data_IF_235710065479
#
_entry.id   IF_235710065479
#
_cell.length_a   1.000
_cell.length_b   1.000
_cell.length_c   1.000
_cell.angle_alpha   90.00
_cell.angle_beta   90.00
_cell.angle_gamma   90.00
#
_symmetry.space_group_name_H-M   'P 1'
#
loop_
_entity.id
_entity.type
_entity.pdbx_description
1 polymer ?
#
# COMPACT_ATOMS: atom_id res chain seq x y z
N UNK A 1 -39.11 1.41 10.71
CA UNK A 1 -38.99 2.99 10.73
C UNK A 1 -37.75 3.34 11.28
N UNK A 2 -36.40 3.59 10.27
CA UNK A 2 -35.35 3.62 11.37
C UNK A 2 -35.10 5.38 10.98
N UNK A 3 -35.13 6.65 11.71
CA UNK A 3 -35.08 7.89 11.52
C UNK A 3 -33.84 8.09 11.09
N UNK A 4 -33.75 8.80 9.73
CA UNK A 4 -32.61 8.95 9.12
C UNK A 4 -32.32 10.06 8.99
N UNK A 5 -31.82 10.71 9.97
CA UNK A 5 -31.51 12.34 10.11
C UNK A 5 -30.25 12.73 11.18
N UNK A 6 -29.19 11.81 10.11
CA UNK A 6 -27.87 12.38 10.52
C UNK A 6 -27.77 13.76 10.28
N UNK A 7 -27.98 14.99 10.71
CA UNK A 7 -27.19 15.76 10.44
C UNK A 7 -25.26 15.83 11.05
N UNK A 8 -24.68 16.46 9.75
CA UNK A 8 -23.00 16.56 9.65
C UNK A 8 -22.98 17.74 10.46
N UNK A 9 -21.88 17.91 11.63
CA UNK A 9 -21.51 19.15 11.83
C UNK A 9 -21.02 20.07 10.83
N UNK A 10 -21.96 21.14 10.66
CA UNK A 10 -22.05 22.21 9.30
C UNK A 10 -20.59 22.48 8.79
N UNK A 11 -20.46 21.24 8.04
CA UNK A 11 -19.57 21.52 6.63
C UNK A 11 -20.81 21.73 5.20
N UNK A 12 -20.99 22.65 5.08
CA UNK A 12 -21.68 23.11 3.85
C UNK A 12 -20.36 23.64 3.10
N UNK A 13 -19.76 22.54 2.04
CA UNK A 13 -19.11 22.82 1.21
C UNK A 13 -18.03 22.44 1.50
N UNK A 14 -17.14 21.09 1.27
CA UNK A 14 -15.69 21.01 1.47
C UNK A 14 -14.74 22.83 0.89
N UNK A 15 -15.24 22.65 0.04
CA UNK A 15 -14.56 24.31 -0.99
C UNK A 15 -15.21 25.49 -0.21
N UNK A 16 -15.88 25.73 0.64
CA UNK A 16 -16.05 27.05 1.46
C UNK A 16 -15.69 26.87 3.23
N UNK A 17 -14.45 26.71 3.64
CA UNK A 17 -14.20 26.65 5.06
C UNK A 17 -14.05 28.35 5.32
N UNK A 18 -14.78 29.09 6.04
CA UNK A 18 -14.40 30.00 6.83
C UNK A 18 -12.83 29.95 7.12
N UNK A 19 -12.37 31.06 7.27
CA UNK A 19 -10.63 31.37 7.41
C UNK A 19 -10.44 31.25 8.64
N UNK A 20 -11.23 31.53 9.60
CA UNK A 20 -11.08 31.81 11.20
C UNK A 20 -11.36 29.79 11.68
N UNK A 21 -11.81 29.28 10.90
CA UNK A 21 -12.02 27.99 11.65
C UNK A 21 -10.97 27.20 10.48
N UNK A 22 -10.62 27.52 9.44
CA UNK A 22 -9.42 26.85 8.98
C UNK A 22 -8.25 27.14 9.39
N UNK A 23 -7.71 28.44 10.59
CA UNK A 23 -6.82 28.51 11.18
C UNK A 23 -7.19 27.46 12.36
N UNK A 24 -8.02 27.26 13.00
CA UNK A 24 -8.30 27.17 14.62
C UNK A 24 -8.38 25.68 13.98
N UNK A 25 -8.91 24.93 12.91
CA UNK A 25 -8.96 23.48 12.40
C UNK A 25 -7.22 22.56 12.20
N UNK A 26 -6.35 23.64 11.28
CA UNK A 26 -4.71 23.67 11.68
C UNK A 26 -4.04 23.62 12.90
N UNK A 27 -4.65 24.72 13.66
CA UNK A 27 -4.40 24.55 15.25
C UNK A 27 -4.54 23.55 15.74
N UNK A 28 -5.81 23.00 15.62
CA UNK A 28 -6.32 21.55 16.77
C UNK A 28 -5.65 20.27 16.11
N UNK A 29 -5.11 20.30 14.61
CA UNK A 29 -4.53 19.37 14.08
C UNK A 29 -3.14 19.06 13.69
N UNK A 30 -2.25 20.16 14.87
CA UNK A 30 -1.31 20.59 14.59
C UNK A 30 -0.21 19.28 15.50
N UNK A 31 -0.92 17.77 15.96
CA UNK A 31 -0.39 17.58 17.00
C UNK A 31 0.71 16.66 16.54
N UNK A 32 1.70 16.95 16.38
CA UNK A 32 2.62 16.56 16.19
C UNK A 32 2.60 14.69 16.51
N UNK A 33 2.98 13.56 15.07
CA UNK A 33 2.92 12.47 15.48
C UNK A 33 4.04 12.33 16.78
N UNK A 34 3.47 11.71 18.19
CA UNK A 34 4.51 10.91 19.10
C UNK A 34 4.80 9.88 18.65
N UNK A 35 5.72 10.34 17.91
CA UNK A 35 6.74 9.54 17.11
C UNK A 35 7.93 8.71 18.39
N UNK A 36 7.45 7.67 19.20
CA UNK A 36 8.13 7.32 20.51
C UNK A 36 9.51 6.61 19.51
N UNK A 37 9.62 6.49 18.25
CA UNK A 37 10.82 6.06 17.45
C UNK A 37 12.11 7.22 16.93
N UNK A 38 10.90 8.45 17.17
CA UNK A 38 12.05 9.53 16.63
C UNK A 38 13.52 10.07 17.25
N UNK A 39 13.54 9.26 18.51
CA UNK A 39 14.44 9.06 18.79
C UNK A 39 15.88 8.24 18.02
N UNK A 40 15.48 7.66 17.16
CA UNK A 40 16.38 6.89 16.12
C UNK A 40 16.27 6.62 15.13
N UNK A 41 15.46 7.62 14.46
CA UNK A 41 15.59 8.13 13.02
C UNK A 41 16.54 9.78 12.44
N UNK A 42 17.05 9.33 11.57
CA UNK A 42 17.62 10.47 11.02
C UNK A 42 17.24 11.52 10.74
N UNK A 43 17.65 13.02 10.81
CA UNK A 43 16.64 14.05 10.82
C UNK A 43 16.44 14.20 9.34
N UNK A 44 15.00 14.30 9.15
CA UNK A 44 14.12 14.57 7.97
C UNK A 44 15.18 15.29 6.82
N UNK A 45 15.41 14.92 5.58
CA UNK A 45 15.98 15.71 4.54
C UNK A 45 15.32 16.84 4.06
N UNK A 46 15.84 17.59 3.70
CA UNK A 46 15.00 18.77 3.26
C UNK A 46 13.93 18.38 2.33
N UNK A 47 14.75 17.43 1.59
CA UNK A 47 14.01 16.99 0.34
C UNK A 47 12.27 16.40 0.70
N UNK A 48 12.71 15.65 1.81
CA UNK A 48 11.31 14.63 2.78
C UNK A 48 10.80 15.71 3.35
N UNK A 49 11.05 17.37 3.91
CA UNK A 49 10.36 18.20 4.83
C UNK A 49 9.30 18.95 3.68
N UNK A 50 9.72 19.10 2.04
CA UNK A 50 8.92 19.74 1.29
C UNK A 50 7.81 18.71 0.14
N UNK A 51 8.35 17.82 0.45
CA UNK A 51 7.39 16.51 -0.66
C UNK A 51 7.32 15.28 0.77
N UNK A 52 6.05 15.26 1.09
CA UNK A 52 5.43 14.35 1.98
C UNK A 52 4.81 13.42 0.83
N UNK A 53 5.46 11.87 1.09
CA UNK A 53 4.81 10.85 0.60
C UNK A 53 3.90 10.33 1.42
N UNK A 54 2.60 9.88 1.13
CA UNK A 54 1.54 9.05 1.66
C UNK A 54 1.29 7.99 0.92
N UNK A 55 0.65 7.02 1.31
CA UNK A 55 0.49 5.49 0.80
C UNK A 55 -0.16 4.76 1.63
N UNK A 56 -1.03 3.75 1.35
CA UNK A 56 -1.66 3.34 2.04
C UNK A 56 -1.00 2.07 2.95
N UNK A 57 -2.01 1.78 4.36
CA UNK A 57 -1.35 0.26 4.57
C UNK A 57 -1.64 -1.13 4.05
N UNK A 58 -1.84 -1.16 3.04
CA UNK A 58 -1.96 -2.50 2.30
C UNK A 58 -0.34 -2.42 1.03
N UNK A 59 0.27 -1.33 1.36
CA UNK A 59 1.65 -1.44 0.54
C UNK A 59 2.76 -2.41 0.79
N UNK A 60 2.30 -3.07 1.87
CA UNK A 60 3.29 -4.53 2.29
C UNK A 60 4.44 -3.84 2.62
N UNK A 61 4.85 -3.37 3.24
CA UNK A 61 6.58 -2.48 3.39
C UNK A 61 6.55 -2.39 4.92
N UNK A 62 7.42 -2.92 5.57
CA UNK A 62 7.93 -3.06 6.52
C UNK A 62 7.64 -1.04 7.19
N UNK A 63 7.05 -0.95 8.47
CA UNK A 63 7.27 0.17 9.51
C UNK A 63 8.37 0.58 9.60
N UNK A 64 9.52 0.18 9.80
CA UNK A 64 10.89 0.85 9.78
C UNK A 64 11.32 1.37 8.83
N UNK A 65 10.72 0.77 7.70
CA UNK A 65 11.32 1.54 6.15
C UNK A 65 10.68 2.84 6.08
N UNK A 66 9.20 2.33 6.22
CA UNK A 66 8.23 3.75 5.62
C UNK A 66 8.70 4.67 6.57
N UNK A 67 8.81 4.40 8.16
CA UNK A 67 9.59 5.88 9.14
C UNK A 67 10.73 6.71 8.52
N UNK A 68 11.99 5.65 8.49
CA UNK A 68 13.16 5.91 7.76
C UNK A 68 12.79 6.99 6.65
N UNK A 69 12.09 6.34 5.66
CA UNK A 69 11.95 7.28 4.12
C UNK A 69 10.66 8.20 4.85
N UNK A 70 10.72 8.60 5.90
CA UNK A 70 9.45 9.86 6.22
C UNK A 70 8.29 9.31 5.09
N UNK A 71 7.80 8.19 5.00
CA UNK A 71 6.62 8.03 4.50
C UNK A 71 5.41 7.95 5.15
N UNK A 72 4.49 8.45 5.59
CA UNK A 72 3.39 8.92 5.96
C UNK A 72 2.22 7.89 5.50
N UNK A 73 1.61 6.90 6.36
CA UNK A 73 1.07 5.35 6.32
C UNK A 73 -0.28 6.14 6.21
N UNK A 74 -1.69 5.89 5.60
CA UNK A 74 -2.89 6.21 5.25
C UNK A 74 -3.13 4.66 5.98
N UNK A 75 -4.46 4.85 7.42
CA UNK A 75 -4.49 3.23 7.57
C UNK A 75 -5.81 2.96 7.03
N UNK A 76 -6.31 1.21 7.12
CA UNK A 76 -7.60 1.14 7.01
C UNK A 76 -8.32 0.04 8.23
N UNK A 77 -9.15 0.56 7.74
CA UNK A 77 -10.31 -0.40 8.91
C UNK A 77 -10.88 -1.80 8.06
N UNK A 78 -10.66 -2.83 9.18
CA UNK A 78 -10.97 -3.82 8.70
C UNK A 78 -11.97 -4.61 9.94
N UNK A 79 -13.17 -4.92 9.02
CA UNK A 79 -13.98 -5.37 10.12
C UNK A 79 -13.97 -6.97 10.07
N UNK A 80 -14.31 -7.68 11.10
CA UNK A 80 -14.20 -9.00 11.06
C UNK A 80 -14.81 -9.30 12.17
N UNK A 81 -15.77 -9.85 11.67
CA UNK A 81 -17.01 -10.61 12.76
C UNK A 81 -17.82 -8.75 13.07
N UNK A 82 -17.77 -8.94 14.36
CA UNK A 82 -18.58 -7.39 14.95
C UNK A 82 -16.81 -6.87 15.83
N UNK A 83 -15.77 -6.91 15.44
CA UNK A 83 -14.38 -6.49 15.55
C UNK A 83 -13.97 -5.35 14.67
N UNK A 84 -13.53 -4.20 14.65
CA UNK A 84 -13.23 -3.08 14.14
C UNK A 84 -11.96 -3.31 14.11
N UNK A 85 -10.83 -3.84 13.34
CA UNK A 85 -9.52 -3.63 13.73
C UNK A 85 -8.65 -2.57 13.01
N UNK A 86 -7.81 -1.79 13.36
CA UNK A 86 -6.86 -0.65 12.68
C UNK A 86 -5.51 -1.42 11.76
N UNK A 87 -5.76 -1.37 10.30
CA UNK A 87 -4.75 -2.32 9.55
C UNK A 87 -3.54 -0.90 9.32
N UNK A 88 -2.32 -1.48 9.63
CA UNK A 88 -1.27 -0.36 10.12
C UNK A 88 0.00 -1.29 9.93
N UNK A 89 0.80 -1.02 9.26
CA UNK A 89 2.47 -1.72 8.95
C UNK A 89 3.15 -1.72 10.41
N UNK A 90 3.46 -2.90 10.08
CA UNK A 90 4.55 -2.79 11.87
C UNK A 90 3.96 -3.94 12.83
N UNK A 91 2.58 -4.30 12.80
CA UNK A 91 1.76 -4.98 13.52
C UNK A 91 1.68 -6.17 13.39
N UNK A 92 1.92 -6.98 14.64
CA UNK A 92 1.45 -8.15 14.27
C UNK A 92 0.18 -8.99 14.20
N UNK A 93 -0.70 -7.92 14.47
CA UNK A 93 -2.06 -7.83 14.06
C UNK A 93 -2.45 -8.75 12.93
N UNK A 94 -1.95 -8.70 11.87
CA UNK A 94 -1.97 -8.88 10.41
C UNK A 94 -1.75 -10.21 10.48
N UNK A 95 -0.80 -11.06 10.99
CA UNK A 95 -0.36 -12.80 11.52
C UNK A 95 -1.06 -12.82 12.22
N UNK A 96 -1.86 -12.29 13.25
CA UNK A 96 -2.86 -12.73 14.27
C UNK A 96 -3.94 -13.05 13.10
N UNK A 97 -4.64 -11.75 12.72
CA UNK A 97 -5.62 -11.85 11.72
C UNK A 97 -5.77 -13.05 10.67
N UNK A 98 -4.54 -13.43 10.40
CA UNK A 98 -4.29 -14.68 9.65
C UNK A 98 -4.79 -15.69 10.21
N UNK A 99 -4.54 -16.27 11.85
CA UNK A 99 -4.50 -17.28 12.39
C UNK A 99 -6.14 -17.00 12.58
N UNK A 100 -6.59 -16.41 12.89
CA UNK A 100 -7.93 -16.02 13.15
C UNK A 100 -9.07 -16.48 12.47
N UNK A 101 -8.70 -16.10 11.17
CA UNK A 101 -9.17 -16.64 9.72
C UNK A 101 -9.12 -18.08 9.47
N UNK A 102 -7.62 -18.57 9.48
CA UNK A 102 -7.12 -19.75 8.94
C UNK A 102 -8.36 -21.07 10.16
N UNK A 103 -8.73 -20.59 11.39
CA UNK A 103 -9.21 -20.98 12.33
C UNK A 103 -10.84 -21.27 12.44
N UNK A 104 -11.23 -19.97 11.45
CA UNK A 104 -13.24 -19.62 11.24
C UNK A 104 -13.23 -20.67 10.09
N UNK A 105 -14.45 -20.84 10.66
CA UNK A 105 -15.42 -21.47 9.58
C UNK A 105 -16.35 -20.35 8.77
N UNK A 106 -16.53 -18.88 9.69
CA UNK A 106 -17.24 -17.69 9.48
C UNK A 106 -16.26 -16.77 8.51
N UNK A 107 -15.75 -16.61 7.33
CA UNK A 107 -14.94 -16.07 7.23
C UNK A 107 -15.07 -14.73 6.27
N UNK A 108 -16.78 -14.15 7.18
CA UNK A 108 -16.87 -13.10 6.48
C UNK A 108 -16.18 -11.48 7.14
N UNK A 109 -15.69 -11.25 6.01
CA UNK A 109 -14.43 -9.68 6.26
C UNK A 109 -14.51 -9.15 5.47
N UNK A 110 -14.37 -7.91 5.93
CA UNK A 110 -14.34 -6.57 4.67
C UNK A 110 -13.73 -5.63 5.30
N UNK A 111 -12.97 -5.20 4.20
CA UNK A 111 -11.66 -3.68 4.29
C UNK A 111 -12.26 -2.53 3.94
N UNK A 112 -12.43 -1.42 4.59
CA UNK A 112 -12.91 -0.58 4.47
C UNK A 112 -12.44 0.88 4.43
N UNK A 113 -11.92 1.26 2.93
CA UNK A 113 -11.21 2.75 3.14
C UNK A 113 -11.83 3.72 4.27
N UNK A 114 -11.01 4.83 4.59
CA UNK A 114 -11.24 6.09 5.37
C UNK A 114 -12.30 6.51 4.81
N UNK A 115 -13.22 7.92 5.24
CA UNK A 115 -13.90 8.75 4.76
C UNK A 115 -12.62 9.62 4.20
N UNK A 116 -13.01 10.68 3.47
CA UNK A 116 -12.59 11.96 2.71
C UNK A 116 -12.24 12.69 4.27
N UNK A 117 -12.75 13.18 4.38
CA UNK A 117 -12.81 13.88 6.25
C UNK A 117 -11.45 13.43 6.85
N UNK A 118 -11.78 12.05 7.51
CA UNK A 118 -10.62 11.32 7.93
C UNK A 118 -9.61 11.36 7.43
N UNK A 119 -8.91 11.51 6.33
CA UNK A 119 -8.06 11.16 5.37
C UNK A 119 -7.29 12.13 5.26
N UNK A 120 -7.84 13.34 5.43
CA UNK A 120 -7.72 15.05 5.30
C UNK A 120 -7.39 15.13 6.75
N UNK A 121 -7.83 14.45 7.29
CA UNK A 121 -7.13 14.76 9.10
C UNK A 121 -6.12 14.06 9.63
N UNK A 122 -5.97 13.18 8.89
CA UNK A 122 -4.77 12.30 9.08
C UNK A 122 -3.74 12.35 8.54
N UNK A 123 -3.69 13.17 6.93
CA UNK A 123 -2.69 13.57 6.38
C UNK A 123 -2.53 14.88 7.03
N UNK A 124 -3.00 15.37 7.69
CA UNK A 124 -2.58 16.84 8.27
C UNK A 124 -1.50 16.74 9.43
N UNK A 125 -1.79 15.78 9.75
CA UNK A 125 -0.90 15.28 11.18
C UNK A 125 0.79 15.19 10.65
N UNK A 126 1.36 14.99 9.65
CA UNK A 126 2.66 14.75 8.84
C UNK A 126 2.90 16.26 7.77
N UNK A 127 1.70 17.27 7.94
CA UNK A 127 1.69 18.26 7.40
C UNK A 127 3.02 18.77 8.12
N UNK A 128 3.88 19.39 7.70
CA UNK A 128 5.40 19.91 8.22
C UNK A 128 5.43 21.54 7.82
N UNK A 129 5.72 22.55 8.53
CA UNK A 129 5.82 24.02 8.05
C UNK A 129 6.43 24.28 6.57
N UNK A 130 7.93 23.29 6.22
CA UNK A 130 8.29 23.43 5.26
C UNK A 130 7.61 22.10 3.65
N UNK A 131 6.37 21.90 4.21
CA UNK A 131 5.76 20.92 3.27
C UNK A 131 5.14 21.69 2.26
N UNK A 132 5.58 21.83 0.87
CA UNK A 132 4.72 22.31 0.04
C UNK A 132 4.05 21.85 -0.99
N UNK A 133 4.29 19.88 -1.15
CA UNK A 133 3.61 18.87 -1.94
C UNK A 133 3.36 17.70 -1.10
N UNK A 134 2.00 17.29 -1.41
CA UNK A 134 2.06 16.23 -1.25
C UNK A 134 2.07 14.85 -2.60
N UNK A 135 2.10 13.82 -2.14
CA UNK A 135 1.95 12.77 -3.19
C UNK A 135 1.54 11.54 -2.84
N UNK A 136 0.40 11.15 -2.53
CA UNK A 136 -0.72 9.93 -2.29
C UNK A 136 -0.67 8.56 -3.34
N UNK A 137 0.42 7.65 -2.80
CA UNK A 137 0.37 6.88 -3.45
C UNK A 137 -0.40 5.90 -3.30
N UNK A 138 -2.07 5.47 -3.79
CA UNK A 138 -2.68 4.32 -3.75
C UNK A 138 -2.86 2.92 -4.34
N UNK A 139 -3.20 2.42 -3.69
CA UNK A 139 -3.77 0.75 -4.02
C UNK A 139 -4.30 1.14 -5.44
N UNK A 140 -4.75 -0.17 -6.45
CA UNK A 140 -5.62 0.08 -7.17
C UNK A 140 -7.14 0.68 -7.13
N UNK A 141 -7.22 1.66 -8.00
CA UNK A 141 -8.24 2.56 -7.92
C UNK A 141 -9.48 1.44 -8.38
N UNK A 142 -9.19 0.68 -9.02
CA UNK A 142 -10.40 -0.34 -9.17
C UNK A 142 -11.23 -1.68 -8.49
N UNK A 143 -10.26 -1.38 -7.07
CA UNK A 143 -10.13 -2.39 -6.33
C UNK A 143 -10.89 -1.79 -4.44
N UNK A 144 -10.96 -0.53 -5.01
CA UNK A 144 -11.05 0.34 -3.46
C UNK A 144 -11.86 1.71 -3.83
N UNK A 145 -12.29 2.25 -3.05
CA UNK A 145 -13.03 3.24 -3.14
C UNK A 145 -11.66 4.79 -2.04
N UNK A 146 -10.62 3.86 -2.06
CA UNK A 146 -9.63 4.51 -1.02
C UNK A 146 -8.85 5.89 -2.32
N UNK A 147 -8.77 5.24 -3.10
CA UNK A 147 -8.41 6.61 -4.23
C UNK A 147 -8.88 7.81 -4.63
N UNK A 148 -10.14 7.57 -4.58
CA UNK A 148 -11.60 8.30 -4.70
C UNK A 148 -11.53 9.17 -4.19
N UNK A 149 -11.71 8.29 -2.70
CA UNK A 149 -11.49 9.43 -0.97
C UNK A 149 -10.44 9.59 -0.95
N UNK A 150 -9.31 9.76 -1.21
CA UNK A 150 -7.80 10.55 -1.27
C UNK A 150 -8.09 11.66 -2.04
N UNK A 151 -8.51 11.68 -3.23
CA UNK A 151 -8.54 12.90 -4.30
C UNK A 151 -9.32 13.84 -3.70
N UNK A 152 -10.13 13.46 -3.23
CA UNK A 152 -10.99 14.79 -2.31
C UNK A 152 -10.54 15.04 -1.23
N UNK A 153 -10.04 14.51 -0.51
CA UNK A 153 -9.10 14.45 0.82
C UNK A 153 -8.24 15.88 0.93
N UNK A 154 -6.91 15.10 0.09
CA UNK A 154 -6.00 15.74 -0.60
C UNK A 154 -6.51 17.51 -1.46
N UNK A 155 -7.86 17.32 -2.37
CA UNK A 155 -8.46 18.57 -2.70
C UNK A 155 -8.94 19.52 -1.71
N UNK A 156 -9.52 18.97 -0.44
CA UNK A 156 -9.88 19.92 0.79
C UNK A 156 -8.26 20.17 1.64
N UNK A 157 -7.30 19.57 1.57
CA UNK A 157 -6.60 19.72 2.19
C UNK A 157 -5.42 21.04 2.14
N UNK A 158 -5.39 20.72 0.26
CA UNK A 158 -4.49 22.24 -0.09
C UNK A 158 -5.40 23.39 -0.73
N UNK A 159 -6.66 23.43 -0.25
CA UNK A 159 -7.56 24.59 -0.22
C UNK A 159 -7.44 25.11 1.22
N UNK A 160 -7.44 24.43 2.35
CA UNK A 160 -7.64 24.43 4.12
C UNK A 160 -5.57 25.44 3.72
N UNK A 161 -5.22 25.06 3.58
CA UNK A 161 -3.52 24.65 3.59
C UNK A 161 -3.41 26.68 2.70
N UNK A 162 -3.88 26.17 1.74
CA UNK A 162 -3.38 27.38 0.94
C UNK A 162 -4.19 28.95 1.00
N UNK A 163 -5.37 28.60 1.50
CA UNK A 163 -6.51 29.58 2.74
C UNK A 163 -5.72 30.36 3.71
N UNK A 164 -4.54 29.57 4.88
CA UNK A 164 -4.62 29.80 5.53
C UNK A 164 -2.79 30.93 5.27
N UNK A 165 -2.11 30.03 4.66
CA UNK A 165 -1.14 31.03 3.96
C UNK A 165 -1.05 31.86 3.26
N UNK A 166 -2.24 32.24 2.44
CA UNK A 166 -2.47 33.74 2.26
C UNK A 166 -2.94 34.87 2.86
N UNK A 167 -3.37 34.20 3.82
CA UNK A 167 -3.82 34.99 4.99
C UNK A 167 -2.95 35.30 5.88
N UNK A 168 -1.74 34.62 6.14
CA UNK A 168 -0.63 35.17 6.97
C UNK A 168 0.85 35.66 5.97
N UNK A 169 0.32 35.86 4.83
CA UNK A 169 1.33 36.90 3.84
C UNK A 169 1.82 35.81 3.51
N UNK A 170 1.92 34.35 3.43
CA UNK A 170 3.13 33.41 2.79
C UNK A 170 2.71 33.42 1.67
N UNK A 171 4.11 33.23 0.02
CA UNK A 171 4.16 33.27 -0.56
C UNK A 171 3.86 32.07 -1.35
N UNK A 172 4.10 30.84 -0.77
CA UNK A 172 4.36 29.76 -0.81
C UNK A 172 2.90 28.51 -0.79
N UNK A 173 2.75 28.14 -2.00
CA UNK A 173 1.64 27.04 -1.94
C UNK A 173 1.71 25.87 -1.82
N UNK A 174 0.65 24.87 -1.07
CA UNK A 174 0.96 23.33 -1.45
C UNK A 174 0.13 23.20 -2.39
N UNK A 175 0.64 21.94 -2.85
CA UNK A 175 0.23 21.13 -4.13
C UNK A 175 0.00 19.67 -3.92
N UNK A 176 -0.76 19.32 -4.20
CA UNK A 176 -1.22 17.66 -3.97
C UNK A 176 -1.27 17.12 -5.36
N UNK A 177 -0.74 15.52 -5.73
CA UNK A 177 -1.12 14.89 -6.51
C UNK A 177 -1.66 12.89 -5.42
N UNK A 178 -2.98 12.54 -6.16
CA UNK A 178 -2.91 11.24 -6.16
C UNK A 178 -2.65 10.42 -6.84
N UNK A 179 -1.73 9.55 -6.99
CA UNK A 179 -1.53 8.09 -7.73
C UNK A 179 -2.26 7.03 -7.75
N UNK A 180 -2.67 6.30 -8.49
CA UNK A 180 -3.08 5.31 -8.54
C UNK A 180 -1.98 4.27 -9.34
N UNK A 181 -1.69 3.64 -7.97
CA UNK A 181 -0.57 2.50 -8.20
C UNK A 181 -0.61 1.18 -9.90
N UNK A 182 -2.08 1.52 -9.70
CA UNK A 182 -2.45 -0.03 -10.80
C UNK A 182 -2.41 -0.78 -10.37
N UNK A 183 -1.87 -1.29 -9.34
CA UNK A 183 -1.13 -2.41 -8.62
C UNK A 183 -1.37 -2.86 -6.58
N UNK A 184 -1.15 -3.74 -6.62
CA UNK A 184 -1.70 -4.15 -4.98
C UNK A 184 -0.74 -4.24 -4.63
N UNK A 185 -0.79 -4.81 -2.56
CA UNK A 185 0.16 -5.78 -2.22
C UNK A 185 1.64 -4.40 -1.97
N UNK A 186 2.74 -5.14 -2.01
CA UNK A 186 4.16 -4.78 -2.27
C UNK A 186 4.72 -4.05 -3.69
N UNK A 187 3.42 -4.37 -4.76
CA UNK A 187 3.24 -3.73 -5.76
C UNK A 187 3.36 -2.25 -5.72
N UNK A 188 2.93 -1.81 -4.94
CA UNK A 188 2.38 -0.33 -4.60
C UNK A 188 3.56 -0.04 -3.36
N UNK A 189 4.38 -0.42 -3.00
CA UNK A 189 5.48 -0.88 -1.93
C UNK A 189 6.74 -0.28 -3.06
N UNK A 190 6.61 -1.28 -4.40
CA UNK A 190 7.82 -0.65 -5.16
C UNK A 190 7.37 0.49 -6.05
N UNK A 191 6.16 1.16 -6.23
CA UNK A 191 5.79 2.30 -6.71
C UNK A 191 6.30 3.40 -5.66
N UNK A 192 6.23 3.28 -3.83
CA UNK A 192 6.93 4.34 -3.24
C UNK A 192 8.16 4.04 -2.72
N UNK A 193 8.84 3.27 -2.83
CA UNK A 193 10.12 2.89 -2.74
C UNK A 193 11.06 3.58 -4.28
N UNK A 194 10.72 3.65 -5.70
CA UNK A 194 11.05 4.92 -6.54
C UNK A 194 10.50 5.78 -6.17
N UNK A 195 9.44 6.31 -5.53
CA UNK A 195 9.45 8.16 -5.46
C UNK A 195 10.01 8.47 -4.32
N UNK A 196 10.78 7.46 -3.10
CA UNK A 196 11.53 8.01 -2.50
C UNK A 196 12.86 8.22 -2.90
N UNK A 197 13.58 7.37 -4.19
CA UNK A 197 14.52 7.26 -4.52
C UNK A 197 14.40 9.03 -5.24
N UNK A 198 13.25 8.92 -5.88
CA UNK A 198 13.13 10.57 -7.06
C UNK A 198 13.58 11.41 -6.27
N UNK A 199 12.73 11.62 -5.07
CA UNK A 199 12.29 12.63 -4.05
C UNK A 199 13.78 12.92 -3.46
N UNK A 200 14.67 11.75 -2.70
CA UNK A 200 16.12 12.48 -2.60
C UNK A 200 16.98 12.64 -3.75
N UNK A 201 16.81 12.18 -4.73
CA UNK A 201 17.35 13.06 -6.05
C UNK A 201 17.10 14.87 -6.20
N UNK A 202 16.15 15.31 -5.50
CA UNK A 202 15.64 16.61 -5.67
C UNK A 202 14.92 17.05 -6.49
N UNK A 203 14.32 15.79 -7.42
CA UNK A 203 13.26 15.57 -8.04
C UNK A 203 11.95 16.49 -7.60
N UNK A 204 11.54 17.51 -8.28
CA UNK A 204 10.43 18.18 -7.69
C UNK A 204 9.03 17.39 -8.11
N UNK A 205 8.03 17.36 -6.55
CA UNK A 205 7.05 16.71 -6.98
C UNK A 205 6.08 16.58 -7.88
N UNK A 206 5.50 17.38 -9.28
CA UNK A 206 5.23 17.23 -9.72
C UNK A 206 6.21 16.37 -11.12
N UNK A 207 6.99 16.35 -10.83
CA UNK A 207 7.92 15.59 -12.12
C UNK A 207 8.00 13.90 -11.31
N UNK A 208 8.15 13.76 -10.35
CA UNK A 208 7.50 12.81 -9.66
C UNK A 208 6.46 12.00 -9.85
N UNK A 209 5.24 13.06 -10.02
CA UNK A 209 4.10 12.63 -10.23
C UNK A 209 4.15 11.82 -11.65
N UNK A 210 4.46 12.60 -12.62
CA UNK A 210 4.55 12.40 -14.14
C UNK A 210 5.54 10.83 -14.32
N UNK A 211 6.44 10.75 -13.70
CA UNK A 211 7.86 9.84 -13.75
C UNK A 211 6.60 8.44 -13.36
N UNK A 212 5.75 8.66 -12.15
CA UNK A 212 5.54 7.28 -11.51
C UNK A 212 3.92 7.13 -12.31
N UNK A 213 3.60 7.55 -12.83
CA UNK A 213 2.55 7.30 -13.59
C UNK A 213 2.89 7.41 -14.88
N UNK A 214 3.93 7.32 -15.89
CA UNK A 214 4.67 6.37 -16.46
C UNK A 214 4.86 4.92 -16.18
N UNK A 215 5.92 5.10 -15.15
CA UNK A 215 6.62 3.68 -14.31
C UNK A 215 5.67 2.65 -14.02
N UNK A 216 4.51 3.05 -13.21
CA UNK A 216 3.78 1.74 -12.65
C UNK A 216 2.97 0.56 -13.72
N UNK A 217 2.65 1.32 -15.01
CA UNK A 217 2.95 -0.12 -15.54
C UNK A 217 4.00 -1.21 -16.04
N UNK A 218 5.14 -1.33 -15.13
CA UNK A 218 6.30 -1.91 -15.42
C UNK A 218 6.51 -2.09 -13.76
N UNK A 219 5.34 -2.35 -12.61
CA UNK A 219 5.55 -2.79 -11.70
C UNK A 219 4.46 -4.28 -11.75
N UNK A 220 5.43 -4.89 -11.59
CA UNK A 220 4.37 -6.36 -11.29
C UNK A 220 4.40 -7.22 -10.13
N UNK A 221 3.51 -7.61 -9.62
CA UNK A 221 3.45 -8.43 -8.61
C UNK A 221 2.81 -9.98 -8.82
N UNK A 222 3.41 -11.05 -8.20
CA UNK A 222 2.89 -12.57 -8.45
C UNK A 222 3.04 -12.81 -7.42
N UNK A 223 1.61 -13.75 -7.23
CA UNK A 223 1.01 -13.90 -5.90
C UNK A 223 0.47 -15.55 -6.13
N UNK A 224 1.19 -15.95 -5.09
CA UNK A 224 0.61 -17.47 -4.43
C UNK A 224 -0.28 -17.65 -3.31
N UNK A 225 -1.55 -17.87 -3.36
CA UNK A 225 -2.09 -17.94 -2.59
C UNK A 225 -2.37 -19.56 -2.21
N UNK A 226 -2.22 -19.75 -0.57
CA UNK A 226 -1.95 -20.98 0.22
C UNK A 226 -3.40 -21.50 0.64
N UNK A 227 -4.39 -20.62 0.76
CA UNK A 227 -5.90 -20.91 1.22
C UNK A 227 -6.55 -20.54 -0.24
N UNK A 228 -7.11 -21.34 -1.15
CA UNK A 228 -7.53 -21.30 -2.25
C UNK A 228 -9.31 -21.10 -2.14
N UNK A 229 -9.55 -21.34 -0.99
CA UNK A 229 -11.14 -21.05 -0.02
C UNK A 229 -11.15 -19.13 -0.22
N UNK A 230 -10.62 -18.94 0.69
CA UNK A 230 -10.82 -17.72 0.74
C UNK A 230 -10.08 -16.80 -0.31
N UNK A 231 -9.23 -17.19 -1.32
CA UNK A 231 -8.21 -16.28 -2.04
C UNK A 231 -9.47 -16.26 -3.28
N UNK A 232 -10.54 -17.53 -3.41
CA UNK A 232 -11.86 -17.56 -3.93
C UNK A 232 -13.07 -16.46 -4.07
N UNK A 233 -12.88 -16.55 -2.38
CA UNK A 233 -14.08 -15.52 -1.78
C UNK A 233 -13.61 -14.12 -2.32
N UNK A 234 -12.02 -14.00 -1.58
CA UNK A 234 -11.79 -12.55 -2.07
C UNK A 234 -11.99 -11.99 -3.73
N UNK A 235 -11.64 -12.89 -4.41
CA UNK A 235 -11.87 -12.54 -5.82
C UNK A 235 -13.20 -12.38 -6.59
N UNK A 236 -14.22 -12.91 -5.65
CA UNK A 236 -15.75 -12.65 -6.21
C UNK A 236 -16.00 -11.13 -5.54
N UNK A 237 -15.93 -10.76 -4.45
CA UNK A 237 -15.78 -9.22 -3.73
C UNK A 237 -15.23 -8.70 -5.06
N UNK A 238 -13.72 -8.58 -5.98
CA UNK A 238 -13.00 -7.96 -6.17
C UNK A 238 -13.40 -7.90 -7.82
N UNK A 239 -14.88 -8.12 -8.17
CA UNK A 239 -15.87 -8.53 -9.49
C UNK A 239 -14.92 -7.27 -10.72
N UNK A 240 -14.24 -7.71 -11.16
CA UNK A 240 -14.26 -7.28 -12.68
C UNK A 240 -12.83 -7.90 -13.23
N UNK A 241 -13.10 -9.34 -13.93
CA UNK A 241 -11.88 -10.41 -14.27
C UNK A 241 -10.44 -10.82 -13.43
N UNK A 242 -11.28 -11.59 -12.16
CA UNK A 242 -10.64 -12.53 -11.72
C UNK A 242 -10.71 -13.72 -12.41
N UNK A 243 -9.93 -15.06 -11.92
CA UNK A 243 -10.05 -16.63 -12.13
C UNK A 243 -11.35 -16.56 -12.15
N UNK A 244 -12.17 -17.44 -12.67
CA UNK A 244 -13.65 -17.96 -12.05
C UNK A 244 -12.86 -18.70 -11.42
N UNK A 245 -13.70 -18.50 -9.85
CA UNK A 245 -13.46 -19.24 -8.90
C UNK A 245 -13.59 -20.95 -8.95
N UNK A 246 -14.38 -21.27 -9.65
CA UNK A 246 -14.31 -23.20 -9.84
C UNK A 246 -12.36 -23.31 -10.17
N UNK A 247 -12.42 -22.39 -10.89
CA UNK A 247 -10.86 -23.03 -11.19
C UNK A 247 -9.85 -23.21 -10.49
N UNK A 248 -9.96 -22.12 -9.45
CA UNK A 248 -9.59 -21.73 -8.14
C UNK A 248 -9.60 -23.44 -6.90
N UNK A 249 -10.82 -23.85 -7.11
CA UNK A 249 -11.44 -25.25 -6.15
C UNK A 249 -11.09 -26.29 -6.78
N UNK A 250 -11.00 -26.24 -8.09
CA UNK A 250 -10.72 -27.90 -8.90
C UNK A 250 -9.03 -27.69 -8.70
N UNK A 251 -8.07 -26.81 -9.01
CA UNK A 251 -6.74 -26.89 -8.99
C UNK A 251 -6.00 -27.34 -7.15
N UNK A 252 -7.27 -26.91 -6.18
CA UNK A 252 -7.16 -27.20 -4.29
C UNK A 252 -7.36 -28.92 -4.45
N UNK A 253 -8.16 -29.71 -5.19
CA UNK A 253 -8.40 -30.60 -5.03
C UNK A 253 -7.00 -31.74 -5.38
N UNK A 254 -6.24 -30.76 -6.70
CA UNK A 254 -4.76 -31.73 -7.38
C UNK A 254 -3.98 -30.86 -6.43
N UNK A 255 -4.14 -30.81 -5.53
CA UNK A 255 -2.88 -29.64 -4.86
C UNK A 255 -1.78 -28.60 -5.40
N UNK A 256 -2.58 -28.55 -6.61
CA UNK A 256 -2.01 -27.24 -7.47
C UNK A 256 -2.49 -25.65 -7.17
N UNK A 257 -1.18 -24.97 -6.54
CA UNK A 257 -1.22 -23.69 -6.15
C UNK A 257 -1.28 -22.96 -7.42
N UNK A 258 -1.73 -21.84 -8.13
CA UNK A 258 -2.02 -20.83 -8.74
C UNK A 258 -0.90 -19.88 -9.06
N UNK A 259 -0.45 -19.46 -9.79
CA UNK A 259 0.63 -18.37 -9.96
C UNK A 259 -0.39 -17.03 -10.36
N UNK A 260 -0.80 -15.84 -9.43
CA UNK A 260 -1.00 -15.05 -10.42
C UNK A 260 -0.50 -13.40 -10.39
N UNK A 261 -0.20 -12.95 -11.84
CA UNK A 261 0.27 -11.69 -12.04
C UNK A 261 -1.11 -10.57 -11.91
N UNK A 262 0.01 -9.50 -11.48
CA UNK A 262 -0.72 -8.59 -11.63
C UNK A 262 -0.16 -7.23 -11.87
N UNK A 263 -0.55 -6.90 -12.73
CA UNK A 263 -0.31 -5.53 -13.57
C UNK A 263 -1.10 -5.45 -14.52
N UNK A 264 -1.19 -3.43 -14.40
CA UNK A 264 -1.67 -2.55 -14.54
C UNK A 264 -3.20 -2.84 -14.87
N UNK A 265 -3.87 -3.30 -13.00
CA UNK A 265 -5.30 -3.83 -12.91
C UNK A 265 -5.56 -5.07 -13.06
N UNK A 266 -4.95 -6.07 -14.49
CA UNK A 266 -4.94 -6.83 -14.48
C UNK A 266 -4.62 -7.87 -13.79
N UNK A 267 -5.34 -8.88 -13.58
CA UNK A 267 -5.10 -9.76 -12.63
C UNK A 267 -4.98 -11.51 -13.40
N UNK A 268 -3.96 -11.92 -13.91
CA UNK A 268 -4.02 -13.27 -14.93
C UNK A 268 -3.28 -14.20 -14.30
N UNK A 269 -4.49 -15.47 -14.39
CA UNK A 269 -3.26 -17.09 -13.50
C UNK A 269 -2.30 -16.87 -15.04
N UNK A 270 -1.03 -16.84 -14.20
CA UNK A 270 0.08 -17.45 -15.41
C UNK A 270 0.72 -18.90 -15.50
N UNK A 271 0.48 -19.20 -14.13
CA UNK A 271 1.10 -20.84 -14.24
C UNK A 271 0.24 -21.61 -12.98
N UNK A 272 0.46 -22.97 -12.78
CA UNK A 272 -0.12 -23.77 -11.69
C UNK A 272 0.47 -24.65 -11.71
N UNK A 273 1.23 -24.48 -10.29
CA UNK A 273 2.59 -25.74 -9.88
C UNK A 273 1.90 -26.16 -8.20
N UNK A 274 2.24 -27.73 -8.64
CA UNK A 274 1.73 -28.54 -7.42
C UNK A 274 2.72 -27.99 -5.79
N UNK A 275 1.87 -27.70 -4.58
CA UNK A 275 2.45 -27.35 -3.82
C UNK A 275 2.78 -25.67 -3.72
N UNK A 276 2.33 -25.26 -2.76
CA UNK A 276 2.70 -23.81 -2.09
C UNK A 276 4.95 -23.40 -2.34
N UNK A 277 5.05 -24.36 -1.58
CA UNK A 277 6.65 -24.26 -1.40
C UNK A 277 7.27 -23.97 -2.82
N UNK A 278 7.08 -25.00 -4.07
CA UNK A 278 7.61 -25.22 -5.12
C UNK A 278 7.03 -23.84 -6.37
N UNK A 279 5.90 -23.47 -5.97
CA UNK A 279 5.21 -22.28 -6.26
C UNK A 279 6.31 -20.95 -6.26
N UNK A 280 5.82 -20.79 -4.94
CA UNK A 280 6.82 -19.20 -4.20
C UNK A 280 7.80 -19.86 -4.49
N UNK A 281 8.66 -20.80 -4.18
CA UNK A 281 10.17 -20.80 -4.98
C UNK A 281 10.69 -20.79 -6.68
N UNK A 282 9.83 -20.66 -7.47
CA UNK A 282 9.65 -20.71 -8.39
C UNK A 282 9.39 -19.05 -9.09
N UNK A 283 8.49 -18.23 -8.24
CA UNK A 283 8.48 -16.70 -8.14
C UNK A 283 10.01 -16.04 -7.79
N UNK A 284 10.52 -16.75 -6.57
CA UNK A 284 11.83 -15.88 -6.13
C UNK A 284 12.72 -16.25 -7.12
N UNK A 285 13.13 -17.67 -7.58
CA UNK A 285 13.61 -17.70 -8.66
C UNK A 285 13.74 -16.92 -10.12
N UNK A 286 12.21 -16.69 -10.08
CA UNK A 286 12.55 -15.86 -11.41
C UNK A 286 12.31 -14.19 -11.10
N UNK A 287 12.52 -13.64 -10.17
CA UNK A 287 12.84 -12.58 -9.70
C UNK A 287 14.81 -12.56 -9.47
N UNK A 288 15.27 -13.45 -8.78
CA UNK A 288 16.55 -13.84 -8.65
C UNK A 288 17.39 -13.60 -9.89
N UNK A 289 16.60 -14.22 -11.33
CA UNK A 289 16.99 -13.77 -12.73
C UNK A 289 17.00 -12.61 -13.01
N UNK A 290 15.90 -11.74 -13.04
CA UNK A 290 15.96 -10.26 -13.11
C UNK A 290 16.74 -9.90 -12.77
N UNK A 291 16.81 -9.99 -11.11
CA UNK A 291 18.29 -9.21 -10.17
C UNK A 291 19.62 -9.74 -10.89
N UNK A 292 19.88 -10.75 -11.28
CA UNK A 292 20.84 -11.26 -12.16
C UNK A 292 21.43 -10.57 -13.28
N UNK A 293 20.19 -10.59 -13.82
CA UNK A 293 20.41 -9.73 -15.22
C UNK A 293 20.57 -8.40 -15.38
N UNK A 294 20.49 -7.56 -13.95
CA UNK A 294 20.32 -6.07 -14.19
C UNK A 294 19.01 -5.59 -14.54
N UNK A 295 18.05 -6.40 -14.57
CA UNK A 295 16.77 -5.90 -15.62
C UNK A 295 15.75 -5.36 -14.89
N UNK A 296 16.07 -4.92 -13.46
CA UNK A 296 15.56 -4.05 -12.75
C UNK A 296 14.53 -2.68 -12.90
N UNK A 297 13.52 -1.97 -13.06
CA UNK A 297 13.68 -0.75 -13.57
C UNK A 297 13.90 0.28 -12.23
N UNK A 298 13.57 -0.87 -10.93
CA UNK A 298 13.97 0.13 -9.73
C UNK A 298 14.80 -0.89 -9.15
N UNK A 299 15.95 -0.57 -8.33
CA UNK A 299 16.91 -1.68 -7.41
C UNK A 299 16.11 -1.98 -6.07
N UNK A 300 14.86 -2.52 -6.10
CA UNK A 300 13.99 -2.77 -4.96
C UNK A 300 12.72 -4.07 -5.19
N UNK A 301 12.83 -4.88 -4.40
CA UNK A 301 11.86 -6.39 -4.42
C UNK A 301 11.34 -5.94 -3.16
N UNK A 302 9.72 -6.18 -3.54
CA UNK A 302 9.20 -6.46 -1.92
C UNK A 302 8.42 -7.84 -1.86
N UNK A 303 8.82 -8.52 -0.59
CA UNK A 303 7.89 -9.36 -0.45
C UNK A 303 6.80 -9.57 1.02
N UNK A 304 5.93 -9.96 0.49
CA UNK A 304 5.01 -9.94 1.93
C UNK A 304 4.18 -11.64 1.68
N UNK A 305 3.85 -11.57 3.39
CA UNK A 305 3.70 -12.78 3.86
C UNK A 305 2.34 -13.26 4.67
N UNK A 306 1.02 -13.62 4.00
CA UNK A 306 0.46 -13.44 5.34
C UNK A 306 0.42 -14.64 6.27
N UNK A 307 1.12 -14.74 7.27
CA UNK A 307 1.61 -15.57 8.05
C UNK A 307 2.89 -15.10 9.24
N UNK A 308 3.39 -16.21 9.69
CA UNK A 308 4.17 -15.80 10.40
C UNK A 308 6.28 -15.63 9.00
N UNK A 309 7.04 -14.81 9.36
CA UNK A 309 7.62 -14.49 8.21
C UNK A 309 8.95 -15.52 7.85
N UNK A 310 8.84 -16.26 9.20
CA UNK A 310 10.31 -17.71 8.93
C UNK A 310 10.06 -18.41 8.11
N UNK A 311 8.37 -18.75 7.78
CA UNK A 311 7.83 -19.57 7.14
C UNK A 311 8.92 -19.10 5.46
N UNK A 312 9.14 -17.93 4.93
CA UNK A 312 9.11 -17.55 3.68
C UNK A 312 10.81 -17.28 4.05
N UNK A 313 11.86 -17.14 5.41
CA UNK A 313 12.97 -16.76 5.28
C UNK A 313 13.44 -18.70 5.33
N UNK A 314 13.02 -19.61 5.60
CA UNK A 314 13.67 -20.86 5.43
C UNK A 314 13.76 -21.69 4.53
N UNK A 315 12.71 -20.94 2.77
CA UNK A 315 13.01 -21.01 1.97
C UNK A 315 14.16 -21.28 0.83
N UNK A 316 15.23 -21.86 0.60
CA UNK A 316 16.21 -22.15 -0.29
C UNK A 316 15.81 -21.02 -1.46
N UNK A 317 15.41 -21.07 -2.20
CA UNK A 317 14.57 -19.69 -3.38
C UNK A 317 14.81 -18.59 -2.63
N UNK A 318 14.68 -18.66 -1.12
CA UNK A 318 14.66 -16.71 -0.26
C UNK A 318 16.09 -16.66 -0.16
N UNK A 319 16.21 -17.41 0.27
CA UNK A 319 18.08 -17.29 0.30
C UNK A 319 19.15 -16.74 -1.07
N UNK A 320 18.90 -17.72 -1.95
CA UNK A 320 19.28 -17.31 -3.17
C UNK A 320 18.58 -16.39 -3.81
N UNK A 321 17.39 -15.97 -3.92
CA UNK A 321 17.25 -14.08 -3.79
C UNK A 321 17.67 -12.97 -3.10
N UNK A 322 17.64 -13.20 -1.84
CA UNK A 322 18.07 -12.46 -0.87
C UNK A 322 19.90 -12.03 -1.24
N UNK A 323 20.61 -13.40 -1.20
CA UNK A 323 21.81 -13.19 -1.85
C UNK A 323 22.34 -12.61 -3.08
N UNK A 324 21.62 -12.83 -4.07
CA UNK A 324 21.12 -11.90 -5.31
C UNK A 324 21.53 -10.77 -5.45
N UNK A 325 20.23 -10.09 -4.38
CA UNK A 325 19.60 -9.12 -4.14
C UNK A 325 20.95 -8.37 -3.18
N UNK A 326 21.22 -8.39 -2.55
CA UNK A 326 22.64 -7.97 -1.98
C UNK A 326 23.73 -7.76 -2.89
N UNK A 327 24.11 -9.17 -3.27
CA UNK A 327 25.23 -8.65 -4.88
C UNK A 327 25.09 -7.65 -5.46
N UNK A 328 23.79 -7.42 -5.97
CA UNK A 328 23.15 -6.16 -7.47
C UNK A 328 23.48 -5.20 -6.80
N UNK A 329 22.97 -4.94 -5.40
CA UNK A 329 22.77 -3.63 -4.57
C UNK A 329 21.51 -3.31 -4.65
N UNK A 330 20.43 -4.75 -4.92
CA UNK A 330 19.18 -4.26 -4.69
C UNK A 330 18.45 -4.34 -3.42
N UNK A 331 17.59 -3.60 -2.97
CA UNK A 331 16.95 -3.85 -1.50
C UNK A 331 15.72 -4.71 -1.88
N UNK A 332 15.81 -5.64 -0.73
CA UNK A 332 15.06 -7.14 -0.47
C UNK A 332 14.20 -6.72 0.47
N UNK A 333 12.77 -6.12 0.80
CA UNK A 333 12.01 -5.98 1.53
C UNK A 333 11.13 -7.22 1.93
N UNK A 334 11.21 -8.41 2.87
CA UNK A 334 9.87 -8.93 3.52
C UNK A 334 9.19 -8.23 5.04
N UNK A 335 8.12 -8.35 4.70
CA UNK A 335 6.95 -7.52 5.35
C UNK A 335 5.77 -9.06 5.61
N UNK A 336 5.41 -8.75 7.01
CA UNK A 336 3.83 -9.31 6.85
C UNK A 336 2.45 -8.96 6.04
N UNK A 337 2.25 -9.76 5.35
CA UNK A 337 1.03 -8.93 4.38
C UNK A 337 0.16 -8.39 5.17
N UNK A 338 -0.15 -7.43 4.59
CA UNK A 338 -1.24 -6.44 5.10
C UNK A 338 -2.38 -7.22 5.55
N UNK A 339 -3.55 -6.92 6.46
CA UNK A 339 -4.89 -7.11 6.97
C UNK A 339 -5.75 -7.28 5.72
N UNK A 340 -5.79 -6.47 4.96
CA UNK A 340 -6.80 -6.41 3.72
C UNK A 340 -6.37 -7.04 2.58
N UNK A 341 -4.82 -7.41 2.74
CA UNK A 341 -3.89 -8.27 1.60
C UNK A 341 -4.51 -10.23 2.03
N UNK A 342 -4.33 -10.08 3.32
CA UNK A 342 -4.96 -11.43 4.39
C UNK A 342 -5.86 -11.47 4.09
N UNK A 343 -7.15 -10.82 3.97
CA UNK A 343 -8.19 -11.16 3.61
C UNK A 343 -8.79 -11.58 2.34
N UNK A 344 -8.01 -10.85 1.65
CA UNK A 344 -8.45 -10.91 0.34
C UNK A 344 -7.53 -12.23 -0.24
N UNK A 345 -6.71 -12.82 0.12
CA UNK A 345 -5.92 -13.59 -0.25
C UNK A 345 -5.68 -15.16 0.17
N UNK A 346 -6.11 -14.95 1.54
CA UNK A 346 -6.33 -16.16 2.32
C UNK A 346 -4.86 -16.60 3.39
N UNK A 347 -4.74 -16.63 4.21
CA UNK A 347 -3.41 -17.33 5.42
C UNK A 347 -2.73 -18.20 4.46
N UNK A 348 -1.32 -17.34 4.61
CA UNK A 348 -0.04 -18.03 3.90
C UNK A 348 0.41 -18.02 2.58
N UNK A 349 -0.32 -17.10 2.41
CA UNK A 349 -0.24 -16.54 0.80
C UNK A 349 1.02 -15.64 1.10
N UNK A 350 1.74 -15.93 -0.39
CA UNK A 350 2.89 -14.73 -0.38
C UNK A 350 3.31 -14.17 -1.79
N UNK A 351 3.38 -13.31 -1.73
CA UNK A 351 3.36 -11.61 -2.43
C UNK A 351 4.82 -11.42 -2.77
N UNK A 352 5.24 -11.23 -4.10
CA UNK A 352 6.66 -11.22 -4.67
C UNK A 352 6.38 -9.84 -5.85
N UNK A 353 6.84 -8.66 -5.41
CA UNK A 353 6.79 -7.55 -6.33
C UNK A 353 8.13 -6.75 -6.81
N UNK A 354 8.10 -6.21 -8.03
CA UNK A 354 9.04 -5.76 -8.24
C UNK A 354 8.74 -4.78 -9.60
N UNK A 355 9.94 -4.07 -10.45
CA UNK A 355 9.70 -3.19 -11.38
C UNK A 355 10.93 -3.96 -12.63
N UNK A 356 10.31 -4.01 -13.85
CA UNK A 356 10.81 -4.60 -14.58
C UNK A 356 10.25 -3.96 -16.27
N UNK A 357 10.63 -3.71 -17.38
CA UNK A 357 10.21 -3.49 -19.09
C UNK A 357 10.16 -4.60 -19.57
N UNK A 358 11.28 -5.54 -19.19
CA UNK A 358 11.38 -6.83 -19.69
C UNK A 358 11.13 -7.85 -19.06
N UNK A 359 9.86 -7.72 -17.88
CA UNK A 359 9.09 -8.95 -17.54
C UNK A 359 7.90 -9.48 -18.52
N UNK A 360 8.13 -10.77 -18.79
CA UNK A 360 6.75 -11.32 -19.44
C UNK A 360 6.22 -12.43 -18.51
N UNK A 361 4.92 -12.64 -18.46
CA UNK A 361 4.23 -12.81 -17.20
C UNK A 361 4.01 -14.48 -18.04
#
# INVERSE_FOLDING_TARGET
MFDVSYQPPGYEDALDVNTSLAVEYLAKHREAPKLSVAAMLPPLSREAIRTLLVVDAACDLPRAWLDFNAVAVMPRIVRFRNEELVDIPGSDRASVLADKIHRDADRAAVSLPHSSVAMRDHMQRFMLSGTEAVLHLCSSARRSKHFVNALSATQSLVLIHNKVRRTLGQQSSVTAWVIDSMNVLGGVGVLVSHAVRLRERGMLAANIAVTLNSFRSNVHTLIVPNDLAVAANGARTLEQQAIPAWKLTFAGALGLKPVVHVNGDRLQRIRAVRGHVAATGGVFSQIESLVTRGALSTPFVAVSHAGKLDTVERLTAYHSLRSACSRHQVTLSLAPMSMTGTLALGPGATAASFASQQFRA
#
